data_IF_830462363590
#
_entry.id   IF_830462363590
#
_cell.length_a   1.000
_cell.length_b   1.000
_cell.length_c   1.000
_cell.angle_alpha   90.00
_cell.angle_beta   90.00
_cell.angle_gamma   90.00
#
_symmetry.space_group_name_H-M   'P 1'
#
loop_
_entity.id
_entity.type
_entity.pdbx_description
1 polymer ?
#
# COMPACT_ATOMS: atom_id res chain seq x y z
N UNK A 1 -21.26 1.78 20.12
CA UNK A 1 -20.66 1.04 18.80
C UNK A 1 -21.27 2.47 17.65
N UNK A 2 -22.52 2.78 17.62
CA UNK A 2 -22.97 3.96 16.86
C UNK A 2 -22.19 4.53 15.97
N UNK A 3 -22.00 5.46 16.92
CA UNK A 3 -21.06 6.58 17.32
C UNK A 3 -19.35 6.41 16.50
N UNK A 4 -18.88 5.61 16.91
CA UNK A 4 -17.39 4.90 15.97
C UNK A 4 -17.69 5.00 14.86
N UNK A 5 -18.91 3.98 14.29
CA UNK A 5 -19.21 3.63 13.02
C UNK A 5 -19.59 5.19 11.86
N UNK A 6 -19.96 6.07 12.40
CA UNK A 6 -20.22 7.67 12.13
C UNK A 6 -18.72 8.35 11.88
N UNK A 7 -17.54 7.84 12.91
CA UNK A 7 -16.71 9.11 12.94
C UNK A 7 -15.72 8.53 11.64
N UNK A 8 -15.83 7.02 11.54
CA UNK A 8 -15.45 6.26 10.51
C UNK A 8 -15.53 6.52 8.87
N UNK A 9 -16.90 6.67 9.22
CA UNK A 9 -17.43 7.45 7.69
C UNK A 9 -17.67 8.53 7.75
N UNK A 10 -17.22 9.19 8.49
CA UNK A 10 -16.44 10.87 8.28
C UNK A 10 -15.17 10.56 7.74
N UNK A 11 -14.47 10.16 8.86
CA UNK A 11 -13.12 10.01 8.19
C UNK A 11 -12.79 9.35 6.55
N UNK A 12 -13.35 8.36 6.16
CA UNK A 12 -13.42 7.72 4.63
C UNK A 12 -14.07 8.69 3.50
N UNK A 13 -14.74 10.00 3.95
CA UNK A 13 -15.32 10.96 3.33
C UNK A 13 -14.73 12.17 2.51
N UNK A 14 -13.50 12.59 3.61
CA UNK A 14 -12.47 13.52 3.50
C UNK A 14 -11.47 13.21 1.74
N UNK A 15 -10.77 11.80 2.11
CA UNK A 15 -9.62 11.32 1.14
C UNK A 15 -10.56 11.25 -0.24
N UNK A 16 -11.97 10.59 -0.36
CA UNK A 16 -12.65 10.68 -1.37
C UNK A 16 -12.88 12.47 -1.72
N UNK A 17 -13.70 13.14 -1.19
CA UNK A 17 -13.74 14.46 -1.68
C UNK A 17 -12.64 15.43 -2.04
N UNK A 18 -11.71 15.29 -1.79
CA UNK A 18 -10.15 15.60 -2.09
C UNK A 18 -9.96 15.16 -3.41
N UNK A 19 -10.09 13.94 -3.22
CA UNK A 19 -9.51 13.00 -4.67
C UNK A 19 -10.81 13.55 -5.69
N UNK A 20 -12.56 13.94 -5.48
CA UNK A 20 -13.16 13.83 -6.64
C UNK A 20 -13.14 15.55 -6.64
N UNK A 21 -12.28 16.60 -5.95
CA UNK A 21 -11.92 17.99 -6.04
C UNK A 21 -11.40 18.13 -6.71
N UNK A 22 -9.57 17.31 -6.72
CA UNK A 22 -8.40 17.54 -7.52
C UNK A 22 -8.98 17.29 -8.86
N UNK A 23 -9.86 15.99 -9.62
CA UNK A 23 -10.37 15.65 -11.02
C UNK A 23 -10.99 16.32 -11.36
N UNK A 24 -12.00 17.26 -10.62
CA UNK A 24 -13.36 18.46 -11.26
C UNK A 24 -12.17 19.66 -11.36
N UNK A 25 -10.83 19.96 -10.79
CA UNK A 25 -10.43 21.44 -11.01
C UNK A 25 -9.81 20.78 -12.20
N UNK A 26 -8.64 19.28 -12.43
CA UNK A 26 -8.00 18.89 -13.26
C UNK A 26 -9.32 19.21 -14.55
N UNK A 27 -10.01 18.56 -15.11
CA UNK A 27 -11.51 19.06 -15.80
C UNK A 27 -11.87 20.31 -15.91
N UNK A 28 -12.07 21.47 -14.74
CA UNK A 28 -12.07 22.61 -15.59
C UNK A 28 -10.84 23.43 -16.13
N UNK A 29 -9.81 22.78 -15.52
CA UNK A 29 -8.18 23.53 -15.99
C UNK A 29 -8.02 23.06 -17.69
N UNK A 30 -8.51 21.87 -18.42
CA UNK A 30 -8.26 21.45 -19.21
C UNK A 30 -9.52 21.92 -20.35
N UNK A 31 -11.01 22.39 -19.52
CA UNK A 31 -12.13 23.23 -20.79
C UNK A 31 -11.51 24.73 -20.97
N UNK A 32 -10.74 25.25 -19.53
CA UNK A 32 -10.31 26.23 -20.12
C UNK A 32 -9.27 26.91 -20.63
N UNK A 33 -8.49 25.64 -20.42
CA UNK A 33 -7.25 25.66 -21.83
C UNK A 33 -7.63 25.51 -23.13
N UNK A 34 -9.10 24.60 -23.50
CA UNK A 34 -8.89 24.26 -24.59
C UNK A 34 -10.25 25.87 -25.28
N UNK A 35 -10.66 26.10 -24.21
CA UNK A 35 -11.15 27.74 -24.74
C UNK A 35 -10.24 28.62 -24.90
N UNK A 36 -9.40 28.64 -24.10
CA UNK A 36 -8.32 29.67 -24.82
C UNK A 36 -7.76 29.26 -25.89
N UNK A 37 -7.80 27.89 -26.40
CA UNK A 37 -6.85 27.77 -27.63
C UNK A 37 -8.00 28.05 -28.72
N UNK A 38 -9.35 28.01 -28.94
CA UNK A 38 -10.43 28.31 -29.88
C UNK A 38 -10.70 29.88 -30.32
N UNK A 39 -10.66 30.79 -28.50
CA UNK A 39 -10.60 32.07 -28.58
C UNK A 39 -8.98 32.80 -29.72
N UNK A 40 -8.27 31.90 -29.31
CA UNK A 40 -6.93 32.46 -29.60
C UNK A 40 -7.03 32.34 -31.59
N UNK A 41 -7.49 31.06 -31.44
CA UNK A 41 -7.48 31.09 -32.91
C UNK A 41 -8.11 31.89 -34.11
N UNK A 42 -9.18 32.40 -33.72
CA UNK A 42 -10.54 33.10 -34.24
C UNK A 42 -9.81 34.13 -34.59
N UNK A 43 -8.86 35.20 -33.33
CA UNK A 43 -8.12 36.51 -33.87
C UNK A 43 -6.74 36.61 -34.48
N UNK A 44 -5.97 35.18 -35.22
CA UNK A 44 -5.21 34.88 -35.67
C UNK A 44 -5.29 34.44 -37.01
N UNK A 45 -7.06 34.27 -37.08
CA UNK A 45 -7.54 34.15 -38.72
C UNK A 45 -7.56 35.64 -39.49
N UNK A 46 -8.06 36.31 -38.08
CA UNK A 46 -8.69 37.99 -38.80
C UNK A 46 -7.45 38.34 -39.11
N UNK A 47 -6.65 38.25 -38.20
CA UNK A 47 -5.01 38.96 -38.65
C UNK A 47 -4.61 38.34 -39.69
N UNK A 48 -4.00 37.44 -39.83
CA UNK A 48 -3.69 36.32 -40.80
C UNK A 48 -4.36 36.63 -42.40
N UNK A 49 -5.60 37.08 -42.29
CA UNK A 49 -6.48 37.36 -43.44
C UNK A 49 -6.08 39.06 -43.95
N UNK A 50 -5.67 39.90 -42.75
CA UNK A 50 -5.63 41.56 -42.99
C UNK A 50 -4.46 41.92 -43.98
N UNK A 51 -3.69 40.68 -43.36
CA UNK A 51 -1.91 41.14 -43.41
C UNK A 51 -2.13 40.24 -45.00
N UNK A 52 -2.65 39.40 -44.98
CA UNK A 52 -2.79 38.81 -46.60
C UNK A 52 -3.43 39.43 -47.81
N UNK A 53 -4.28 40.72 -47.29
CA UNK A 53 -5.08 41.46 -47.77
C UNK A 53 -4.04 42.36 -48.41
N UNK A 54 -3.32 42.94 -47.60
CA UNK A 54 -2.31 43.99 -47.42
C UNK A 54 -1.46 44.00 -48.72
N UNK A 55 -0.80 42.59 -48.33
CA UNK A 55 0.18 41.79 -49.10
C UNK A 55 -0.37 41.75 -50.88
N UNK A 56 -1.34 41.72 -51.03
CA UNK A 56 -2.15 41.56 -52.49
C UNK A 56 -2.50 43.01 -52.50
N UNK A 57 -2.95 43.90 -52.09
CA UNK A 57 -2.91 45.28 -52.39
C UNK A 57 -1.62 45.80 -52.83
N UNK A 58 -0.39 45.50 -52.15
CA UNK A 58 0.81 46.09 -52.59
C UNK A 58 1.24 45.69 -53.57
N UNK A 59 0.98 44.50 -54.21
CA UNK A 59 1.30 43.60 -55.46
C UNK A 59 0.12 44.30 -56.52
N UNK A 60 -1.29 44.72 -56.42
CA UNK A 60 -1.69 45.46 -57.20
C UNK A 60 -0.91 46.98 -57.54
N UNK A 61 -0.98 47.69 -56.28
CA UNK A 61 -0.06 48.75 -57.05
C UNK A 61 1.01 49.01 -57.43
N UNK A 62 1.87 47.88 -57.15
CA UNK A 62 3.35 47.45 -58.25
C UNK A 62 3.05 47.24 -59.58
N UNK A 63 1.90 46.03 -59.64
CA UNK A 63 1.30 45.72 -61.13
C UNK A 63 0.67 46.53 -62.11
N UNK A 64 0.00 47.74 -61.49
CA UNK A 64 -0.50 48.92 -62.03
C UNK A 64 0.39 49.81 -62.61
N UNK A 65 1.59 50.37 -61.85
CA UNK A 65 2.44 51.11 -62.29
C UNK A 65 3.35 50.34 -63.13
N UNK A 66 3.91 49.00 -63.41
CA UNK A 66 4.71 48.93 -63.64
C UNK A 66 3.99 48.66 -65.77
N UNK A 67 2.35 48.31 -65.58
CA UNK A 67 1.77 48.20 -66.38
C UNK A 67 1.26 49.45 -67.04
N UNK A 68 1.38 50.30 -66.60
CA UNK A 68 1.18 52.03 -66.77
C UNK A 68 2.56 52.16 -67.73
N UNK A 69 3.48 52.20 -66.47
CA UNK A 69 4.45 52.21 -67.61
C UNK A 69 5.40 51.82 -68.58
N UNK A 70 5.00 50.58 -68.63
CA UNK A 70 4.98 49.55 -69.69
C UNK A 70 4.06 50.19 -70.88
N UNK A 71 2.85 50.25 -70.70
CA UNK A 71 2.05 50.54 -71.82
C UNK A 71 2.10 52.20 -72.64
N UNK A 72 3.02 53.25 -71.69
CA UNK A 72 2.93 54.51 -71.65
C UNK A 72 4.10 54.73 -72.51
N UNK A 73 5.43 53.64 -72.30
CA UNK A 73 6.39 53.43 -73.08
C UNK A 73 6.28 52.47 -74.37
N UNK A 74 5.39 51.91 -74.63
CA UNK A 74 5.07 51.12 -75.94
C UNK A 74 4.32 52.10 -76.88
N UNK A 75 3.74 52.77 -76.50
CA UNK A 75 2.85 54.23 -77.10
C UNK A 75 4.16 55.02 -77.62
N UNK A 76 4.60 55.25 -76.70
CA UNK A 76 6.05 56.56 -76.89
C UNK A 76 6.55 56.47 -78.13
N UNK A 77 7.47 54.95 -77.81
CA UNK A 77 8.12 54.54 -78.96
C UNK A 77 7.37 53.89 -80.20
N UNK A 78 6.16 53.37 -80.64
CA UNK A 78 5.67 53.00 -81.77
C UNK A 78 4.35 54.24 -82.46
N UNK A 79 3.72 55.06 -80.98
CA UNK A 79 2.94 55.51 -81.85
C UNK A 79 1.28 54.89 -82.05
N UNK A 80 1.71 53.91 -81.64
CA UNK A 80 0.05 52.86 -81.31
C UNK A 80 -0.87 53.05 -80.52
N UNK A 81 -1.66 53.71 -80.67
CA UNK A 81 -2.84 53.40 -79.03
C UNK A 81 -2.77 52.51 -78.71
N UNK A 82 -2.62 51.18 -79.20
CA UNK A 82 -3.09 49.93 -78.60
C UNK A 82 -2.37 49.87 -77.13
N UNK A 83 -1.41 50.36 -76.85
CA UNK A 83 -0.53 50.20 -76.11
C UNK A 83 -0.67 50.86 -74.96
N UNK A 84 -1.87 52.01 -75.35
CA UNK A 84 -2.67 52.25 -73.99
C UNK A 84 -3.53 52.15 -73.12
N UNK A 85 -3.80 50.95 -73.72
CA UNK A 85 -4.39 49.96 -73.37
C UNK A 85 -4.17 49.59 -71.99
N UNK A 86 -2.88 49.31 -71.96
CA UNK A 86 -2.26 48.66 -70.55
C UNK A 86 -1.92 50.27 -69.43
N UNK A 87 -1.79 51.07 -70.05
CA UNK A 87 -1.67 52.58 -69.39
C UNK A 87 -3.31 52.49 -68.86
N UNK A 88 -4.16 52.98 -69.23
CA UNK A 88 -5.68 53.02 -69.09
C UNK A 88 -6.13 52.20 -67.77
N UNK A 89 -5.89 50.70 -67.82
CA UNK A 89 -5.59 49.79 -66.53
C UNK A 89 -4.97 50.45 -65.70
N UNK A 90 -3.93 50.22 -65.60
CA UNK A 90 -2.45 50.87 -64.66
C UNK A 90 -3.49 51.85 -63.64
N UNK A 91 -3.79 52.86 -64.89
CA UNK A 91 -4.78 54.48 -64.14
C UNK A 91 -5.58 54.23 -63.64
N UNK A 92 -6.66 53.42 -63.81
CA UNK A 92 -8.24 53.09 -63.20
C UNK A 92 -7.98 52.03 -62.00
N UNK A 93 -7.02 51.45 -62.19
CA UNK A 93 -6.50 51.00 -60.45
C UNK A 93 -5.86 51.50 -59.75
N UNK A 94 -4.80 52.19 -60.13
CA UNK A 94 -3.70 52.58 -58.57
C UNK A 94 -4.49 53.34 -57.71
N UNK A 95 -5.93 54.34 -58.02
CA UNK A 95 -6.56 54.80 -57.25
C UNK A 95 -7.46 53.92 -55.68
N UNK A 96 -8.19 53.66 -56.56
CA UNK A 96 -8.98 52.06 -56.03
C UNK A 96 -7.67 51.29 -55.01
N UNK A 97 -6.35 51.07 -55.50
CA UNK A 97 -5.64 50.26 -54.58
C UNK A 97 -5.01 50.99 -53.27
N UNK A 98 -4.54 52.24 -53.87
CA UNK A 98 -3.86 53.28 -52.54
C UNK A 98 -4.96 53.21 -51.34
N UNK A 99 -6.25 53.67 -51.95
CA UNK A 99 -7.66 53.19 -51.32
C UNK A 99 -8.24 52.39 -50.08
N UNK A 100 -7.85 51.17 -50.67
CA UNK A 100 -8.02 49.82 -49.60
C UNK A 100 -6.96 49.54 -48.94
N UNK A 101 -5.56 49.93 -49.70
CA UNK A 101 -4.63 49.51 -48.56
C UNK A 101 -4.62 50.06 -47.48
N UNK A 102 -4.68 51.99 -47.56
CA UNK A 102 -5.23 52.94 -46.65
C UNK A 102 -5.80 52.33 -45.85
N UNK A 103 -7.30 51.69 -45.89
CA UNK A 103 -8.77 50.99 -45.20
C UNK A 103 -7.99 49.50 -44.60
N UNK A 104 -7.55 49.75 -45.33
CA UNK A 104 -6.88 47.81 -44.70
C UNK A 104 -5.73 47.95 -43.78
N UNK A 105 -4.86 49.17 -43.51
CA UNK A 105 -4.03 49.43 -42.44
C UNK A 105 -5.02 50.08 -41.29
N UNK A 106 -5.53 50.82 -41.52
CA UNK A 106 -6.07 51.17 -40.78
C UNK A 106 -6.02 52.28 -39.38
N UNK A 107 -6.17 52.15 -38.28
CA UNK A 107 -5.49 53.27 -36.78
C UNK A 107 -4.16 52.63 -36.37
N UNK A 108 -4.13 50.99 -36.82
CA UNK A 108 -3.11 50.24 -35.86
C UNK A 108 -1.94 50.05 -36.10
N UNK A 109 -1.70 51.05 -37.52
CA UNK A 109 -0.41 50.94 -38.10
C UNK A 109 0.60 51.51 -37.21
N UNK A 110 1.82 50.49 -37.26
CA UNK A 110 3.14 51.10 -37.13
C UNK A 110 3.60 52.83 -37.89
N UNK A 111 4.42 53.54 -37.10
CA UNK A 111 4.78 54.62 -37.63
C UNK A 111 5.42 54.61 -38.86
N UNK A 112 6.40 53.17 -39.18
CA UNK A 112 7.15 53.08 -40.18
C UNK A 112 6.10 52.96 -41.50
N UNK A 113 5.24 51.55 -41.09
CA UNK A 113 4.07 51.35 -41.97
C UNK A 113 3.13 52.78 -42.09
N UNK A 114 2.57 53.32 -41.62
CA UNK A 114 2.47 54.72 -41.79
C UNK A 114 3.20 56.05 -42.78
N UNK A 115 4.38 55.90 -42.31
CA UNK A 115 5.43 56.85 -43.25
C UNK A 115 5.79 56.27 -44.86
N UNK A 116 5.42 54.54 -44.96
CA UNK A 116 5.88 54.12 -46.34
C UNK A 116 4.70 53.80 -46.67
N UNK A 117 3.09 54.01 -46.21
CA UNK A 117 1.97 54.51 -46.97
C UNK A 117 2.11 55.66 -47.79
N UNK A 118 2.30 56.81 -46.79
CA UNK A 118 2.47 58.04 -47.17
C UNK A 118 3.34 58.25 -48.64
N UNK A 119 4.37 57.59 -47.98
CA UNK A 119 5.68 57.17 -49.41
C UNK A 119 5.27 57.20 -50.84
N UNK A 120 4.24 55.83 -50.36
CA UNK A 120 4.05 54.64 -51.91
C UNK A 120 2.66 55.76 -52.67
N UNK A 121 1.60 56.37 -51.80
CA UNK A 121 0.99 57.18 -52.22
C UNK A 121 1.30 58.35 -52.67
N UNK A 122 2.94 59.15 -52.59
CA UNK A 122 2.94 60.01 -53.40
C UNK A 122 3.51 60.34 -54.27
N UNK A 123 4.28 58.92 -54.14
CA UNK A 123 5.60 58.31 -55.29
C UNK A 123 4.76 57.98 -56.89
N UNK A 124 3.73 57.10 -56.03
CA UNK A 124 2.44 56.59 -57.50
C UNK A 124 1.95 57.35 -57.81
N UNK A 125 1.17 58.68 -56.82
CA UNK A 125 0.59 59.53 -57.85
C UNK A 125 1.41 60.63 -58.82
N UNK A 126 3.14 61.02 -58.08
CA UNK A 126 3.31 61.80 -59.22
C UNK A 126 4.26 61.00 -60.18
N UNK A 127 4.01 59.60 -60.45
CA UNK A 127 4.52 58.88 -61.65
C UNK A 127 3.42 59.10 -62.24
N UNK A 128 2.62 58.71 -61.79
CA UNK A 128 0.79 58.73 -62.52
C UNK A 128 1.02 60.19 -63.40
N UNK A 129 0.95 61.09 -62.81
CA UNK A 129 0.94 62.37 -63.44
C UNK A 129 2.24 62.81 -64.15
N UNK A 130 3.30 62.47 -64.12
CA UNK A 130 4.24 62.24 -64.98
C UNK A 130 3.92 61.51 -66.46
N UNK A 131 3.71 60.16 -66.02
CA UNK A 131 2.71 59.52 -67.65
C UNK A 131 1.87 59.89 -67.93
N UNK A 132 0.68 60.75 -67.75
CA UNK A 132 -0.46 61.22 -68.05
C UNK A 132 0.44 62.63 -68.48
N UNK A 133 1.07 63.36 -68.35
CA UNK A 133 1.89 64.74 -69.24
C UNK A 133 2.72 64.28 -70.49
N UNK A 134 3.30 62.81 -70.35
CA UNK A 134 3.76 62.37 -71.63
C UNK A 134 3.15 62.01 -72.50
N UNK A 135 1.52 61.25 -72.22
CA UNK A 135 0.99 60.92 -73.01
C UNK A 135 0.03 61.79 -73.70
N UNK A 136 -0.47 63.12 -72.86
CA UNK A 136 -0.93 64.12 -73.37
C UNK A 136 -0.17 65.08 -74.11
N UNK A 137 0.95 64.98 -73.90
CA UNK A 137 2.08 65.86 -74.80
C UNK A 137 1.98 64.93 -76.43
N UNK A 138 2.29 63.44 -76.34
CA UNK A 138 2.26 63.07 -77.74
C UNK A 138 1.02 63.05 -78.16
N UNK A 139 -0.09 63.07 -77.43
CA UNK A 139 -1.68 63.42 -78.25
C UNK A 139 -1.36 64.93 -79.07
N UNK A 140 -1.03 65.60 -78.67
CA UNK A 140 -0.58 67.42 -78.73
C UNK A 140 0.25 67.53 -80.31
N UNK A 141 0.89 66.20 -80.30
CA UNK A 141 2.06 65.99 -81.29
C UNK A 141 2.99 66.93 -81.07
N UNK A 142 3.43 67.01 -79.76
CA UNK A 142 4.53 67.71 -78.83
C UNK A 142 5.64 66.44 -78.87
N UNK A 143 5.74 65.54 -79.64
CA UNK A 143 6.63 64.55 -79.36
C UNK A 143 8.39 64.92 -78.60
N UNK A 144 8.99 66.30 -79.30
CA UNK A 144 9.97 66.78 -78.67
C UNK A 144 10.02 67.04 -77.12
N UNK A 145 9.14 67.59 -76.51
CA UNK A 145 8.86 67.54 -75.11
C UNK A 145 8.53 66.25 -74.27
N UNK A 146 7.53 65.67 -75.08
CA UNK A 146 7.34 64.48 -74.47
C UNK A 146 8.52 63.53 -73.94
N UNK A 147 9.55 63.66 -75.14
CA UNK A 147 10.95 62.87 -75.09
C UNK A 147 11.69 63.22 -74.06
N UNK A 148 11.88 64.87 -73.61
CA UNK A 148 12.69 65.37 -72.99
C UNK A 148 11.77 64.60 -71.65
N UNK A 149 11.18 65.09 -71.13
CA UNK A 149 10.22 64.74 -70.00
C UNK A 149 10.93 63.66 -69.45
N UNK A 150 10.89 62.29 -70.39
CA UNK A 150 11.29 60.78 -69.75
C UNK A 150 12.40 61.03 -70.00
N UNK A 151 13.55 61.92 -70.79
CA UNK A 151 14.69 62.02 -70.56
C UNK A 151 15.13 62.37 -69.09
N UNK A 152 14.05 63.20 -68.02
CA UNK A 152 14.89 63.05 -66.95
C UNK A 152 14.81 61.67 -66.41
N UNK A 153 16.00 61.70 -65.73
CA UNK A 153 15.94 60.18 -64.93
C UNK A 153 14.74 60.29 -63.61
N UNK A 154 14.31 61.69 -63.49
CA UNK A 154 12.90 61.36 -62.58
C UNK A 154 12.06 60.41 -62.29
N UNK A 155 11.64 60.42 -63.52
CA UNK A 155 10.57 59.13 -63.70
C UNK A 155 11.47 57.83 -63.39
N UNK A 156 12.02 57.26 -63.62
CA UNK A 156 12.82 56.59 -62.97
C UNK A 156 12.96 56.08 -61.79
N UNK A 157 13.68 57.45 -61.14
CA UNK A 157 14.46 56.95 -59.59
C UNK A 157 12.85 57.09 -58.92
N UNK A 158 11.35 57.95 -59.56
CA UNK A 158 10.63 57.91 -58.66
C UNK A 158 10.16 56.36 -58.68
N UNK A 159 10.39 55.41 -59.69
CA UNK A 159 9.63 54.27 -59.95
C UNK A 159 10.59 53.20 -59.10
N UNK A 160 11.70 53.45 -59.21
CA UNK A 160 12.88 52.76 -58.02
C UNK A 160 12.50 53.01 -56.50
N UNK A 161 12.13 54.28 -56.23
CA UNK A 161 11.68 53.99 -54.62
C UNK A 161 10.45 53.92 -54.78
N UNK A 162 9.49 54.09 -55.00
CA UNK A 162 7.60 53.12 -55.36
C UNK A 162 8.13 51.81 -54.82
N UNK A 163 8.92 51.21 -55.89
CA UNK A 163 9.41 50.04 -55.81
C UNK A 163 10.13 49.31 -54.38
N UNK A 164 11.19 50.07 -53.75
CA UNK A 164 11.70 50.16 -52.64
C UNK A 164 10.69 50.26 -51.68
N UNK A 165 9.58 51.20 -51.63
CA UNK A 165 8.99 51.24 -50.46
C UNK A 165 7.96 50.18 -50.63
N UNK A 166 7.32 49.76 -51.69
CA UNK A 166 6.45 48.88 -51.79
C UNK A 166 7.25 47.37 -50.98
N UNK A 167 8.36 47.34 -51.79
CA UNK A 167 9.41 45.73 -51.30
C UNK A 167 9.39 46.27 -49.47
N UNK A 168 10.08 47.59 -48.95
CA UNK A 168 9.81 47.64 -47.57
C UNK A 168 8.34 47.65 -46.88
N UNK A 169 7.76 47.75 -47.10
CA UNK A 169 6.79 47.48 -46.81
C UNK A 169 6.30 46.22 -46.45
N UNK A 170 6.44 45.38 -47.78
CA UNK A 170 5.87 43.86 -48.09
C UNK A 170 6.86 42.80 -46.99
N UNK A 171 8.38 43.13 -46.91
CA UNK A 171 9.15 43.13 -45.53
C UNK A 171 8.38 43.18 -44.27
N UNK A 172 7.88 43.92 -43.79
CA UNK A 172 7.33 44.42 -42.78
C UNK A 172 6.18 43.71 -42.37
N UNK A 173 5.35 43.79 -43.19
CA UNK A 173 4.21 42.81 -43.12
C UNK A 173 4.12 41.44 -43.09
N UNK A 174 5.44 40.58 -43.60
CA UNK A 174 6.01 39.57 -43.84
C UNK A 174 6.51 38.95 -42.11
N UNK A 175 7.14 39.87 -41.68
CA UNK A 175 7.71 39.88 -40.72
C UNK A 175 7.05 39.72 -39.66
N UNK A 176 5.63 40.79 -39.68
CA UNK A 176 4.71 40.62 -38.57
C UNK A 176 3.83 39.46 -38.82
N UNK A 177 3.93 38.71 -39.61
CA UNK A 177 3.23 37.48 -39.68
C UNK A 177 4.02 36.00 -39.31
N UNK A 178 5.15 36.01 -39.62
CA UNK A 178 5.87 35.62 -39.14
C UNK A 178 6.12 35.10 -38.02
N UNK A 179 5.99 36.50 -36.92
CA UNK A 179 5.90 36.73 -35.66
C UNK A 179 5.28 36.69 -35.11
N UNK A 180 3.74 36.69 -35.27
CA UNK A 180 2.87 36.22 -34.94
C UNK A 180 2.12 34.43 -35.09
N UNK A 181 2.76 34.09 -36.03
CA UNK A 181 2.70 32.41 -36.36
C UNK A 181 3.83 31.76 -35.37
N UNK A 182 5.36 32.07 -34.82
CA UNK A 182 5.93 31.39 -34.20
C UNK A 182 5.51 31.70 -32.73
N UNK A 183 5.20 32.80 -32.57
CA UNK A 183 4.17 32.85 -31.23
C UNK A 183 3.46 32.08 -30.89
N UNK A 184 2.07 32.01 -31.55
CA UNK A 184 1.22 31.18 -31.60
C UNK A 184 1.42 29.55 -31.38
N UNK A 185 2.53 29.19 -32.13
CA UNK A 185 3.20 27.50 -32.70
C UNK A 185 3.73 27.68 -30.80
N UNK A 186 4.57 28.32 -30.22
CA UNK A 186 5.17 28.80 -28.49
C UNK A 186 3.96 27.87 -28.02
N UNK A 187 2.61 28.98 -28.26
CA UNK A 187 1.60 29.07 -26.77
C UNK A 187 1.21 27.31 -27.28
N UNK A 188 0.91 27.11 -28.36
CA UNK A 188 0.72 25.57 -28.55
C UNK A 188 1.67 24.29 -27.95
N UNK A 189 2.86 24.98 -28.17
CA UNK A 189 3.94 23.91 -27.93
C UNK A 189 3.97 23.28 -26.40
N UNK A 190 3.48 24.33 -25.68
CA UNK A 190 3.63 24.26 -24.08
C UNK A 190 2.32 23.55 -23.52
N UNK A 191 1.15 23.85 -24.30
CA UNK A 191 -0.14 23.27 -24.03
C UNK A 191 0.11 21.82 -23.73
N UNK A 192 0.76 20.95 -24.71
CA UNK A 192 1.04 19.71 -25.08
C UNK A 192 1.68 18.97 -23.59
N UNK A 193 2.31 19.24 -23.08
CA UNK A 193 3.24 18.95 -21.74
C UNK A 193 2.10 19.18 -20.60
N UNK A 194 1.76 20.27 -20.61
CA UNK A 194 1.05 20.56 -19.21
C UNK A 194 -0.21 19.91 -19.12
N UNK A 195 -0.72 19.19 -20.50
CA UNK A 195 -1.84 18.12 -20.69
C UNK A 195 -1.04 17.23 -19.82
N UNK A 196 -0.13 16.78 -20.45
CA UNK A 196 0.48 15.18 -20.12
C UNK A 196 0.77 15.19 -18.57
N UNK A 197 1.00 16.65 -17.77
CA UNK A 197 1.66 16.85 -16.24
C UNK A 197 0.39 16.49 -15.83
N UNK A 198 -0.91 17.04 -16.40
CA UNK A 198 -2.09 17.21 -15.59
C UNK A 198 -2.39 15.04 -15.70
N UNK A 199 -2.49 15.10 -17.00
CA UNK A 199 -2.93 13.44 -16.58
C UNK A 199 -2.18 12.41 -15.78
N UNK A 200 -0.60 12.48 -15.85
CA UNK A 200 0.31 12.35 -14.96
C UNK A 200 -0.08 12.28 -12.97
N UNK A 201 -0.59 13.50 -12.62
CA UNK A 201 -1.09 14.08 -11.44
C UNK A 201 -2.31 13.23 -11.17
N UNK A 202 -3.26 13.17 -11.51
CA UNK A 202 -4.45 12.51 -11.78
C UNK A 202 -4.05 10.68 -11.74
N UNK A 203 -3.67 10.68 -12.80
CA UNK A 203 -3.07 8.76 -12.54
C UNK A 203 -2.51 8.56 -11.23
N UNK A 204 -1.61 9.02 -11.01
CA UNK A 204 -0.96 9.50 -9.10
C UNK A 204 -1.85 9.50 -8.55
N UNK A 205 -2.91 10.61 -8.19
CA UNK A 205 -3.98 10.94 -7.27
C UNK A 205 -5.13 9.27 -7.43
N UNK A 206 -5.39 8.74 -8.28
CA UNK A 206 -6.04 7.66 -8.50
C UNK A 206 -5.32 6.70 -7.89
N UNK A 207 -3.93 6.31 -8.10
CA UNK A 207 -3.10 5.39 -7.44
C UNK A 207 -3.31 5.46 -5.64
N UNK A 208 -3.04 6.50 -5.62
CA UNK A 208 -3.11 6.87 -4.03
C UNK A 208 -4.03 6.69 -3.28
N UNK A 209 -5.35 6.93 -4.00
CA UNK A 209 -6.60 7.02 -3.56
C UNK A 209 -6.73 5.04 -3.60
N UNK A 210 -6.66 4.57 -4.52
CA UNK A 210 -6.38 2.79 -4.39
C UNK A 210 -5.72 2.27 -3.45
N UNK A 211 -4.55 2.92 -3.14
CA UNK A 211 -3.76 2.38 -2.17
C UNK A 211 -4.24 2.33 -0.81
N UNK A 212 -5.11 3.90 -0.70
CA UNK A 212 -5.29 4.21 0.76
C UNK A 212 -6.82 2.94 0.94
N UNK A 213 -7.72 3.22 -0.25
CA UNK A 213 -8.88 2.16 -0.09
C UNK A 213 -8.59 0.73 0.19
N UNK A 214 -7.39 0.20 -0.71
CA UNK A 214 -7.19 -1.57 -0.44
C UNK A 214 -6.36 -1.61 1.26
N UNK A 215 -5.81 -0.44 1.96
CA UNK A 215 -5.01 -1.09 2.61
C UNK A 215 -6.14 -0.64 4.46
N UNK A 216 -7.09 0.39 4.01
CA UNK A 216 -8.23 0.33 5.03
C UNK A 216 -8.78 -1.08 4.70
N UNK A 217 -9.48 -1.80 3.37
CA UNK A 217 -10.11 -2.78 3.59
C UNK A 217 -9.30 -4.48 3.96
N UNK A 218 -7.86 -4.23 3.92
CA UNK A 218 -7.02 -5.00 4.87
C UNK A 218 -7.27 -5.19 6.33
N UNK A 219 -6.82 -3.76 6.37
CA UNK A 219 -6.68 -3.71 8.30
C UNK A 219 -8.51 -4.00 8.69
N UNK A 220 -9.24 -3.72 8.05
CA UNK A 220 -10.53 -4.06 9.06
C UNK A 220 -10.32 -6.08 8.69
N UNK A 221 -10.58 -6.58 7.49
CA UNK A 221 -9.87 -8.21 7.55
C UNK A 221 -9.72 -8.64 8.58
N UNK A 222 -8.39 -7.98 8.30
CA UNK A 222 -7.44 -8.57 10.25
C UNK A 222 -7.99 -8.47 11.23
N UNK A 223 -8.86 -7.47 11.14
CA UNK A 223 -9.82 -7.74 12.76
C UNK A 223 -10.73 -7.81 13.03
N UNK A 224 -11.13 -8.12 11.86
CA UNK A 224 -12.16 -9.24 11.56
C UNK A 224 -12.12 -10.76 12.05
N UNK A 225 -10.73 -10.92 11.09
CA UNK A 225 -10.34 -12.52 11.30
C UNK A 225 -9.50 -12.53 13.56
N UNK A 226 -9.09 -11.46 13.32
CA UNK A 226 -8.58 -11.73 15.36
C UNK A 226 -9.53 -12.24 15.87
N UNK A 227 -10.75 -11.11 15.71
CA UNK A 227 -11.94 -11.19 16.80
C UNK A 227 -12.47 -12.62 16.87
N UNK A 228 -12.88 -13.22 15.38
CA UNK A 228 -13.17 -14.32 15.31
C UNK A 228 -12.15 -15.51 16.24
N UNK A 229 -10.58 -15.44 15.68
CA UNK A 229 -10.13 -16.35 16.87
C UNK A 229 -9.92 -16.41 17.98
N UNK A 230 -9.96 -14.79 18.55
CA UNK A 230 -10.17 -14.72 20.15
C UNK A 230 -11.59 -15.00 20.72
N UNK A 231 -12.44 -15.07 20.43
CA UNK A 231 -13.74 -15.54 20.40
C UNK A 231 -14.05 -17.46 20.09
N UNK A 232 -13.27 -17.49 19.68
CA UNK A 232 -13.21 -19.19 19.25
C UNK A 232 -11.91 -20.30 20.30
N UNK A 233 -11.51 -19.00 21.07
CA UNK A 233 -10.26 -19.34 21.65
C UNK A 233 -10.99 -19.26 23.50
N UNK A 234 -11.97 -18.27 23.60
CA UNK A 234 -12.18 -17.63 24.49
C UNK A 234 -13.86 -19.07 24.75
N UNK A 235 -14.16 -19.49 24.13
CA UNK A 235 -15.04 -20.68 24.18
C UNK A 235 -14.21 -22.02 24.10
N UNK A 236 -12.96 -22.40 23.64
CA UNK A 236 -12.32 -23.65 24.20
C UNK A 236 -12.06 -23.71 25.56
N UNK A 237 -11.33 -22.29 25.89
CA UNK A 237 -11.24 -22.45 27.19
C UNK A 237 -12.42 -22.71 28.47
N UNK A 238 -13.47 -22.06 27.87
CA UNK A 238 -14.54 -22.35 28.93
C UNK A 238 -15.41 -23.56 28.59
N UNK A 239 -15.29 -24.39 27.29
CA UNK A 239 -15.61 -25.96 27.25
C UNK A 239 -14.44 -26.57 27.91
N UNK A 240 -12.93 -26.34 27.72
CA UNK A 240 -12.48 -27.16 28.65
C UNK A 240 -12.38 -26.97 30.13
N UNK A 241 -13.01 -25.68 30.84
CA UNK A 241 -13.12 -26.17 32.35
C UNK A 241 -14.44 -26.74 32.46
N UNK A 242 -15.47 -26.90 31.45
CA UNK A 242 -16.34 -27.43 32.15
C UNK A 242 -16.43 -29.31 31.91
N UNK A 243 -15.37 -29.52 30.83
CA UNK A 243 -15.16 -30.50 30.97
C UNK A 243 -14.44 -30.91 31.98
N UNK A 244 -13.47 -30.22 32.58
CA UNK A 244 -13.24 -30.36 33.95
C UNK A 244 -14.05 -31.04 34.43
N UNK A 245 -14.68 -30.13 35.44
CA UNK A 245 -15.51 -30.42 35.95
C UNK A 245 -16.68 -31.73 36.14
N UNK A 246 -16.97 -31.84 34.92
CA UNK A 246 -17.72 -33.44 34.60
C UNK A 246 -17.28 -33.98 34.97
N UNK A 247 -15.59 -34.44 34.39
CA UNK A 247 -14.49 -35.25 34.69
C UNK A 247 -14.62 -35.45 36.42
N UNK A 248 -14.35 -33.91 37.51
CA UNK A 248 -14.80 -34.62 38.41
C UNK A 248 -16.26 -35.47 39.26
N UNK A 249 -17.29 -34.87 38.52
CA UNK A 249 -18.56 -35.34 38.73
C UNK A 249 -18.17 -36.91 38.73
N UNK A 250 -18.08 -37.59 37.64
CA UNK A 250 -17.77 -39.11 37.55
C UNK A 250 -17.23 -39.32 38.49
N UNK A 251 -16.15 -39.06 38.72
CA UNK A 251 -15.23 -39.73 39.84
C UNK A 251 -15.73 -40.03 40.85
N UNK A 252 -16.42 -38.70 40.99
CA UNK A 252 -17.63 -38.48 42.64
C UNK A 252 -18.84 -39.39 42.61
N UNK A 253 -19.27 -39.61 41.44
CA UNK A 253 -19.97 -40.74 41.21
C UNK A 253 -19.67 -42.08 41.46
N UNK A 254 -18.33 -42.20 40.55
CA UNK A 254 -17.78 -43.85 40.62
C UNK A 254 -17.39 -44.00 42.34
N UNK A 255 -16.99 -43.15 43.36
CA UNK A 255 -16.37 -42.96 44.43
C UNK A 255 -18.09 -43.60 45.15
N UNK A 256 -18.83 -43.07 45.19
CA UNK A 256 -19.97 -43.00 46.03
C UNK A 256 -21.50 -44.62 45.56
N UNK A 257 -20.99 -45.32 44.32
CA UNK A 257 -20.89 -46.31 43.50
C UNK A 257 -20.33 -47.59 44.52
N UNK A 258 -18.88 -47.21 44.95
CA UNK A 258 -18.15 -48.46 44.79
C UNK A 258 -18.23 -48.20 46.59
N UNK A 259 -18.88 -46.95 47.47
CA UNK A 259 -18.94 -46.88 48.64
C UNK A 259 -20.14 -47.91 49.30
N UNK A 260 -20.89 -47.49 48.30
CA UNK A 260 -22.61 -48.08 48.79
C UNK A 260 -22.56 -49.52 48.70
N UNK A 261 -21.70 -49.99 47.53
CA UNK A 261 -21.98 -51.71 47.49
C UNK A 261 -20.88 -52.27 49.19
N UNK A 262 -20.34 -51.74 49.64
CA UNK A 262 -20.30 -52.31 50.59
C UNK A 262 -20.85 -51.92 51.69
N UNK A 263 -22.06 -51.02 51.78
CA UNK A 263 -22.89 -50.73 52.92
C UNK A 263 -23.27 -51.81 53.80
N UNK A 264 -23.57 -53.00 53.08
CA UNK A 264 -24.61 -54.08 53.48
C UNK A 264 -23.68 -55.37 54.08
N UNK A 265 -22.31 -55.19 53.71
CA UNK A 265 -21.31 -56.08 53.37
C UNK A 265 -19.89 -55.99 54.62
N UNK A 266 -20.01 -56.00 55.71
CA UNK A 266 -18.56 -55.70 56.81
C UNK A 266 -17.38 -55.89 56.29
N UNK A 267 -17.30 -57.43 55.70
CA UNK A 267 -16.26 -58.16 55.07
C UNK A 267 -15.67 -57.62 53.74
N UNK A 268 -16.47 -57.06 53.20
CA UNK A 268 -15.83 -55.97 51.78
C UNK A 268 -15.21 -54.56 52.18
N UNK A 269 -15.53 -54.22 53.34
CA UNK A 269 -15.60 -52.84 53.81
C UNK A 269 -13.80 -52.45 53.48
N UNK A 270 -12.92 -52.93 53.92
CA UNK A 270 -11.81 -53.12 53.30
C UNK A 270 -11.18 -52.93 52.13
N UNK A 271 -12.18 -53.55 51.22
CA UNK A 271 -11.80 -54.05 50.21
C UNK A 271 -12.19 -52.95 49.45
N UNK A 272 -13.48 -52.30 49.23
CA UNK A 272 -13.81 -51.04 48.83
C UNK A 272 -12.66 -49.87 49.35
N UNK A 273 -12.87 -49.51 50.73
CA UNK A 273 -12.13 -48.93 51.01
C UNK A 273 -10.91 -48.29 49.84
N UNK A 274 -9.93 -49.47 50.37
CA UNK A 274 -8.76 -49.65 48.86
C UNK A 274 -9.44 -49.32 47.81
N UNK A 275 -10.19 -49.52 47.32
CA UNK A 275 -10.53 -48.95 45.93
C UNK A 275 -10.53 -47.41 45.78
N UNK A 276 -11.77 -46.80 46.67
CA UNK A 276 -12.18 -45.46 47.12
C UNK A 276 -10.58 -44.41 47.29
N UNK A 277 -9.53 -44.90 48.05
CA UNK A 277 -8.21 -44.59 48.08
C UNK A 277 -8.06 -44.08 46.83
N UNK A 278 -7.67 -44.94 46.11
CA UNK A 278 -7.14 -45.17 44.44
C UNK A 278 -7.56 -44.59 43.67
N UNK A 279 -9.17 -44.92 43.53
CA UNK A 279 -10.12 -43.44 42.77
C UNK A 279 -9.47 -41.82 42.99
N UNK A 280 -9.52 -41.54 44.79
CA UNK A 280 -9.03 -40.34 44.95
C UNK A 280 -8.02 -39.76 44.52
N UNK A 281 -7.26 -40.76 44.43
CA UNK A 281 -5.67 -40.68 43.75
C UNK A 281 -5.30 -40.19 42.42
N UNK A 282 -6.48 -41.14 41.96
CA UNK A 282 -6.34 -41.12 40.42
C UNK A 282 -6.98 -39.45 40.10
N UNK A 283 -8.11 -38.92 40.41
CA UNK A 283 -8.34 -37.48 40.23
C UNK A 283 -7.09 -36.56 40.78
N UNK A 284 -6.54 -36.58 41.94
CA UNK A 284 -5.77 -35.43 42.06
C UNK A 284 -4.41 -35.95 40.82
N UNK A 285 -4.36 -36.93 40.76
CA UNK A 285 -3.20 -36.80 39.43
C UNK A 285 -4.00 -36.07 38.42
N UNK A 286 -4.68 -36.27 37.85
CA UNK A 286 -5.47 -36.03 36.71
C UNK A 286 -5.66 -34.32 37.25
N UNK A 287 -5.79 -33.84 38.53
CA UNK A 287 -5.96 -32.23 38.37
C UNK A 287 -4.63 -31.46 38.17
N UNK A 288 -3.53 -32.48 38.75
CA UNK A 288 -2.50 -31.75 38.44
C UNK A 288 -2.01 -31.55 36.89
N UNK A 289 -2.03 -32.53 36.61
CA UNK A 289 -2.53 -32.54 35.08
C UNK A 289 -3.33 -31.69 34.13
N UNK A 290 -4.14 -31.15 34.67
CA UNK A 290 -4.54 -29.69 33.85
C UNK A 290 -4.38 -28.48 34.81
N UNK A 291 -3.13 -28.33 35.23
CA UNK A 291 -2.75 -26.77 36.21
C UNK A 291 -2.20 -26.12 35.13
N UNK A 292 -1.75 -26.81 33.88
CA UNK A 292 -1.21 -25.39 32.96
C UNK A 292 -1.86 -25.22 31.53
N UNK A 293 -2.69 -24.45 31.22
CA UNK A 293 -3.47 -24.20 30.25
C UNK A 293 -2.59 -23.98 28.98
N UNK A 294 -1.33 -24.25 28.95
CA UNK A 294 -0.59 -23.80 27.76
C UNK A 294 0.41 -24.53 27.06
N UNK A 295 0.56 -26.03 28.26
CA UNK A 295 1.57 -27.15 28.02
C UNK A 295 0.80 -27.91 28.92
N UNK A 296 0.51 -29.07 28.17
CA UNK A 296 0.23 -30.78 28.28
C UNK A 296 1.30 -31.34 29.41
N UNK A 297 1.63 -30.42 30.37
CA UNK A 297 2.88 -30.70 31.08
C UNK A 297 2.90 -30.02 32.32
N UNK A 298 2.97 -31.49 33.67
CA UNK A 298 3.01 -31.06 34.68
C UNK A 298 4.17 -31.81 35.46
N UNK A 299 4.75 -30.70 36.78
CA UNK A 299 5.26 -31.31 37.19
C UNK A 299 5.43 -32.55 38.35
N UNK A 300 6.77 -33.13 38.21
CA UNK A 300 6.77 -34.32 39.17
C UNK A 300 6.83 -34.10 40.49
N UNK A 301 7.80 -32.78 40.63
CA UNK A 301 7.82 -32.47 41.84
C UNK A 301 6.48 -32.29 42.78
N UNK A 302 5.72 -31.52 42.06
CA UNK A 302 4.01 -31.58 42.34
C UNK A 302 3.48 -32.23 42.64
N UNK A 303 3.40 -33.33 42.11
CA UNK A 303 3.10 -34.10 41.45
C UNK A 303 3.55 -35.34 43.01
N UNK A 304 4.38 -35.10 43.91
CA UNK A 304 4.93 -35.94 44.39
C UNK A 304 4.75 -35.45 46.36
N UNK A 305 5.03 -34.15 46.02
CA UNK A 305 4.23 -32.95 47.34
C UNK A 305 2.65 -33.08 47.69
N UNK A 306 2.10 -33.56 46.08
CA UNK A 306 0.54 -33.57 46.06
C UNK A 306 0.21 -35.07 46.83
N UNK A 307 1.40 -35.91 46.36
CA UNK A 307 0.71 -37.24 47.15
C UNK A 307 0.74 -37.65 48.45
N UNK A 308 1.98 -36.99 48.88
CA UNK A 308 2.80 -37.02 50.21
C UNK A 308 1.91 -35.99 51.32
N UNK A 309 1.19 -35.07 50.92
CA UNK A 309 1.00 -33.44 51.66
C UNK A 309 -0.45 -34.59 52.67
N UNK A 310 -1.49 -34.99 52.17
CA UNK A 310 -2.16 -35.90 53.19
C UNK A 310 -1.83 -35.97 54.47
N UNK A 311 -0.12 -36.62 54.59
CA UNK A 311 -0.28 -37.79 55.57
C UNK A 311 0.75 -36.82 56.57
N UNK A 312 1.65 -35.83 55.50
CA UNK A 312 2.69 -34.71 56.19
C UNK A 312 2.07 -34.50 57.45
N UNK A 313 2.96 -34.51 59.10
CA UNK A 313 3.09 -33.60 60.17
C UNK A 313 4.16 -33.48 60.76
N UNK A 314 3.99 -32.74 61.56
CA UNK A 314 5.37 -32.45 62.71
C UNK A 314 6.22 -33.92 63.10
N UNK A 315 5.76 -35.04 62.70
CA UNK A 315 6.25 -36.38 62.94
C UNK A 315 6.07 -37.03 62.24
N UNK A 316 6.09 -36.78 61.15
CA UNK A 316 5.88 -37.30 59.97
C UNK A 316 6.42 -36.52 58.39
N UNK A 317 8.14 -36.36 58.60
CA UNK A 317 8.89 -35.98 57.77
C UNK A 317 9.05 -36.52 56.36
N UNK A 318 8.72 -35.60 55.46
CA UNK A 318 9.74 -36.26 53.80
C UNK A 318 10.69 -34.77 52.81
N UNK A 319 11.53 -35.45 53.11
CA UNK A 319 12.59 -34.43 52.16
C UNK A 319 12.31 -35.32 50.78
N UNK A 320 12.10 -34.32 49.36
CA UNK A 320 11.85 -34.35 48.21
C UNK A 320 13.05 -33.10 47.81
N UNK A 321 14.05 -34.00 46.34
CA UNK A 321 14.74 -33.00 45.99
C UNK A 321 15.23 -33.94 44.52
N UNK A 322 15.42 -32.18 44.08
CA UNK A 322 15.37 -33.34 42.55
C UNK A 322 15.23 -32.08 41.33
N UNK A 323 16.08 -31.79 39.73
CA UNK A 323 15.80 -30.83 39.23
C UNK A 323 14.42 -30.59 38.63
N UNK A 324 13.81 -29.32 38.28
CA UNK A 324 12.98 -29.32 37.85
C UNK A 324 12.63 -30.29 36.59
N UNK A 325 10.98 -31.00 36.39
CA UNK A 325 10.95 -32.16 35.68
C UNK A 325 9.62 -31.78 35.66
N UNK A 326 9.20 -31.76 33.62
CA UNK A 326 7.99 -31.80 33.50
C UNK A 326 7.70 -32.87 32.27
N UNK A 327 6.58 -33.29 32.89
CA UNK A 327 6.04 -34.91 32.41
C UNK A 327 4.79 -34.78 31.52
N UNK A 328 4.52 -35.09 30.59
CA UNK A 328 3.42 -35.36 30.03
C UNK A 328 2.09 -36.09 30.47
N UNK A 329 0.90 -35.33 30.47
CA UNK A 329 -0.27 -35.87 31.13
C UNK A 329 -0.58 -37.96 31.60
N UNK A 330 -0.27 -38.36 30.16
CA UNK A 330 0.07 -39.64 30.28
C UNK A 330 0.93 -40.44 31.24
N UNK A 331 2.48 -39.45 31.63
CA UNK A 331 3.28 -40.47 32.37
C UNK A 331 2.48 -40.04 33.85
N UNK A 332 1.83 -38.72 34.31
CA UNK A 332 1.73 -38.31 35.30
C UNK A 332 0.78 -38.96 36.39
N UNK A 333 -0.36 -39.28 35.04
CA UNK A 333 -1.78 -40.15 36.36
C UNK A 333 -1.28 -41.44 36.76
N UNK A 334 -0.44 -42.09 36.11
CA UNK A 334 -0.04 -43.67 36.58
C UNK A 334 1.09 -43.36 37.37
N UNK A 335 2.02 -42.64 37.41
CA UNK A 335 2.58 -42.43 38.51
C UNK A 335 2.16 -41.78 40.08
N UNK A 336 0.96 -40.54 39.79
CA UNK A 336 0.41 -40.59 40.77
C UNK A 336 -0.14 -41.90 41.76
N UNK A 337 -0.49 -43.11 40.89
CA UNK A 337 -1.00 -44.22 41.66
C UNK A 337 0.39 -45.08 41.81
N UNK A 338 1.51 -44.71 41.40
CA UNK A 338 2.73 -45.73 42.17
C UNK A 338 2.55 -44.73 44.01
N UNK A 339 3.18 -43.59 43.74
CA UNK A 339 3.17 -42.36 44.75
C UNK A 339 1.98 -42.90 45.36
N UNK A 340 0.94 -42.70 45.28
CA UNK A 340 0.21 -43.02 46.16
C UNK A 340 0.19 -44.31 46.91
N UNK A 341 0.14 -45.40 46.42
CA UNK A 341 0.53 -46.80 47.02
C UNK A 341 2.60 -46.96 47.50
N UNK A 342 3.15 -45.95 47.73
CA UNK A 342 3.78 -46.03 48.24
C UNK A 342 3.70 -44.94 49.23
N UNK A 343 3.14 -43.82 50.08
CA UNK A 343 2.85 -43.11 50.92
C UNK A 343 1.86 -44.25 51.35
N UNK A 344 0.75 -44.33 51.39
CA UNK A 344 0.08 -45.37 51.66
C UNK A 344 0.87 -46.86 52.68
N UNK A 345 1.70 -47.29 52.02
CA UNK A 345 2.72 -48.51 52.48
C UNK A 345 3.19 -47.95 53.27
N UNK A 346 3.54 -46.61 53.34
CA UNK A 346 4.78 -45.58 54.13
C UNK A 346 3.86 -45.32 55.44
N UNK A 347 2.98 -45.14 55.54
CA UNK A 347 2.03 -44.90 56.68
C UNK A 347 1.37 -46.11 57.58
N UNK A 348 1.33 -47.33 56.96
CA UNK A 348 0.47 -48.40 57.16
C UNK A 348 1.80 -49.56 57.66
N UNK A 349 2.50 -49.45 56.95
CA UNK A 349 3.72 -50.55 57.44
C UNK A 349 5.07 -50.33 57.39
N UNK A 350 5.52 -49.05 56.53
CA UNK A 350 6.65 -48.57 56.51
C UNK A 350 7.42 -47.34 57.39
N UNK A 351 7.90 -46.45 57.15
CA UNK A 351 8.82 -44.87 57.56
C UNK A 351 7.70 -44.88 58.66
N UNK A 352 6.59 -43.83 58.10
CA UNK A 352 5.72 -43.17 59.03
C UNK A 352 4.86 -44.19 60.22
N UNK A 353 5.20 -45.35 60.04
CA UNK A 353 4.10 -46.11 61.01
C UNK A 353 5.32 -46.46 62.23
N UNK A 354 6.71 -46.19 61.52
CA UNK A 354 7.31 -46.43 62.57
C UNK A 354 8.49 -45.35 63.44
N UNK A 355 8.41 -44.28 62.99
CA UNK A 355 8.64 -43.15 63.08
C UNK A 355 9.65 -42.77 62.12
N UNK A 356 10.36 -43.14 61.20
CA UNK A 356 11.67 -43.27 60.39
C UNK A 356 10.81 -42.13 59.21
N UNK A 357 11.80 -41.80 58.46
CA UNK A 357 11.78 -41.04 57.25
C UNK A 357 11.81 -41.68 55.56
N UNK A 358 10.92 -40.66 54.84
CA UNK A 358 11.42 -40.75 53.69
C UNK A 358 12.13 -39.91 53.24
N UNK A 359 12.78 -39.93 52.27
CA UNK A 359 13.61 -39.23 51.17
C UNK A 359 13.45 -39.60 50.15
N UNK A 360 12.38 -38.75 49.09
CA UNK A 360 12.42 -38.95 47.73
C UNK A 360 13.26 -37.91 47.15
N UNK A 361 14.39 -39.17 46.08
CA UNK A 361 15.17 -37.77 45.22
C UNK A 361 15.02 -38.32 43.62
N UNK A 362 15.59 -37.54 42.34
CA UNK A 362 15.27 -38.02 41.24
C UNK A 362 16.77 -37.14 40.51
N UNK A 363 17.09 -37.70 39.59
CA UNK A 363 18.29 -37.48 38.50
C UNK A 363 17.78 -37.52 37.38
N UNK A 364 18.06 -36.78 36.13
CA UNK A 364 17.89 -36.72 35.26
C UNK A 364 19.01 -36.74 34.21
N UNK A 365 18.91 -37.91 33.96
CA UNK A 365 20.25 -38.50 32.59
C UNK A 365 19.95 -38.66 31.64
N UNK A 366 20.50 -37.55 30.23
CA UNK A 366 19.82 -37.84 28.66
C UNK A 366 18.04 -37.50 29.03
N UNK A 367 17.47 -38.86 28.54
CA UNK A 367 15.78 -38.98 28.35
C UNK A 367 15.40 -39.60 29.18
N UNK A 368 16.21 -39.91 30.01
CA UNK A 368 15.37 -41.03 31.25
C UNK A 368 15.74 -40.09 32.78
N UNK A 369 14.54 -40.32 33.81
CA UNK A 369 14.67 -39.90 35.00
C UNK A 369 14.74 -41.12 35.91
N UNK A 370 15.59 -41.19 36.81
CA UNK A 370 15.93 -41.93 37.87
C UNK A 370 15.52 -41.84 39.15
N UNK A 371 14.30 -42.39 39.59
CA UNK A 371 13.94 -41.26 40.70
C UNK A 371 13.89 -42.64 42.38
N UNK A 372 14.35 -42.30 42.90
CA UNK A 372 14.74 -42.83 44.46
C UNK A 372 13.88 -42.82 45.61
N UNK A 373 12.96 -43.15 45.94
CA UNK A 373 12.06 -43.42 46.80
C UNK A 373 12.72 -43.83 48.37
N UNK A 374 13.14 -43.52 49.65
CA UNK A 374 14.06 -44.30 50.59
C UNK A 374 13.27 -44.02 51.50
N UNK A 375 12.93 -45.06 52.30
CA UNK A 375 12.17 -45.74 53.91
C UNK A 375 13.11 -45.86 54.97
N UNK A 376 13.73 -45.10 55.61
CA UNK A 376 15.05 -45.36 56.79
C UNK A 376 14.22 -45.59 57.87
N UNK A 377 14.52 -46.43 58.98
CA UNK A 377 14.09 -46.63 60.35
C UNK A 377 13.13 -47.70 60.27
N UNK A 378 12.49 -48.71 58.77
CA UNK A 378 11.75 -49.51 59.51
C UNK A 378 12.39 -51.10 60.10
N UNK A 379 12.62 -51.94 60.59
CA UNK A 379 12.64 -53.08 60.67
C UNK A 379 12.49 -53.99 59.89
N UNK A 380 13.01 -54.66 58.78
CA UNK A 380 12.76 -55.64 57.75
C UNK A 380 13.44 -56.90 57.45
N UNK A 381 13.15 -57.76 57.97
CA UNK A 381 13.90 -58.99 57.99
C UNK A 381 13.52 -60.07 56.50
N UNK A 382 13.73 -59.18 55.53
CA UNK A 382 13.67 -59.50 54.32
C UNK A 382 12.09 -59.20 53.34
N UNK A 383 12.03 -59.35 52.11
CA UNK A 383 10.61 -59.14 51.19
C UNK A 383 9.84 -59.80 51.86
N UNK A 384 8.58 -59.18 51.83
CA UNK A 384 7.41 -59.95 52.82
C UNK A 384 6.32 -61.34 52.07
N UNK A 385 6.37 -62.30 52.33
CA UNK A 385 5.75 -63.36 51.87
C UNK A 385 4.75 -63.20 51.54
N UNK A 386 4.34 -62.19 51.25
CA UNK A 386 2.58 -61.75 50.19
C UNK A 386 2.80 -60.91 49.08
N UNK A 387 2.95 -60.98 48.46
CA UNK A 387 2.84 -60.11 47.24
C UNK A 387 1.12 -59.66 47.19
N UNK A 388 1.00 -58.81 47.56
CA UNK A 388 0.00 -57.73 47.87
C UNK A 388 -0.72 -57.03 46.71
N UNK A 389 -1.92 -56.57 46.47
CA UNK A 389 -2.60 -55.88 44.69
C UNK A 389 -1.58 -54.80 44.88
N UNK A 390 -0.96 -54.42 45.39
CA UNK A 390 0.25 -52.83 44.99
C UNK A 390 1.44 -53.59 44.75
N UNK A 391 2.01 -54.48 44.69
CA UNK A 391 3.06 -54.89 43.79
C UNK A 391 2.18 -54.90 42.34
N UNK A 392 1.11 -55.14 42.11
CA UNK A 392 0.31 -55.87 40.89
C UNK A 392 0.32 -54.07 39.77
N UNK A 393 -0.60 -53.46 40.56
CA UNK A 393 -0.48 -52.42 40.37
C UNK A 393 0.91 -51.32 39.71
N UNK A 394 1.38 -51.52 40.47
CA UNK A 394 2.95 -50.79 40.33
C UNK A 394 3.41 -51.05 39.40
N UNK A 395 3.69 -52.55 39.15
CA UNK A 395 4.46 -52.69 37.75
C UNK A 395 3.21 -52.80 36.56
N UNK A 396 1.80 -52.95 36.51
CA UNK A 396 0.92 -52.18 35.61
C UNK A 396 1.20 -50.67 35.08
N UNK A 397 1.30 -49.77 36.18
CA UNK A 397 1.40 -48.53 36.06
C UNK A 397 2.95 -48.00 35.52
N UNK A 398 3.74 -48.80 35.87
CA UNK A 398 5.18 -48.96 35.29
C UNK A 398 5.35 -49.15 33.90
N UNK A 399 4.10 -49.77 33.30
CA UNK A 399 4.37 -50.23 31.72
C UNK A 399 3.29 -49.41 31.03
N UNK A 400 2.44 -48.61 31.55
CA UNK A 400 1.26 -47.16 30.92
C UNK A 400 2.45 -45.72 31.10
N UNK A 401 3.36 -45.94 31.70
CA UNK A 401 4.15 -44.73 31.95
C UNK A 401 5.83 -44.98 31.18
N UNK A 402 5.70 -46.64 30.64
CA UNK A 402 6.90 -46.93 29.85
C UNK A 402 8.88 -46.99 30.83
N UNK A 403 8.13 -47.13 31.87
CA UNK A 403 8.98 -47.48 32.70
C UNK A 403 9.40 -48.89 33.36
N UNK A 404 10.30 -48.51 34.84
CA UNK A 404 10.38 -49.83 35.60
C UNK A 404 10.27 -49.07 36.93
N UNK A 405 9.84 -50.47 37.85
CA UNK A 405 9.88 -50.02 39.46
C UNK A 405 10.51 -50.90 39.71
N UNK A 406 11.61 -50.81 40.32
CA UNK A 406 12.27 -51.80 41.41
C UNK A 406 12.18 -51.90 42.82
N UNK A 407 12.37 -52.96 43.47
CA UNK A 407 11.93 -52.61 45.12
C UNK A 407 13.22 -53.14 45.89
N UNK A 408 13.69 -52.85 46.98
CA UNK A 408 14.81 -53.56 47.23
C UNK A 408 14.66 -53.32 48.95
N UNK A 409 14.18 -54.43 49.34
CA UNK A 409 14.04 -54.48 51.21
C UNK A 409 15.13 -54.80 52.14
N UNK A 410 15.55 -53.34 52.18
CA UNK A 410 16.70 -53.30 53.35
C UNK A 410 16.93 -53.84 54.74
N UNK A 411 17.64 -54.35 55.87
CA UNK A 411 17.59 -54.58 57.21
C UNK A 411 17.41 -53.22 57.54
N UNK A 412 17.12 -51.61 56.62
CA UNK A 412 16.76 -50.20 58.25
C UNK A 412 15.27 -49.92 56.75
N UNK A 413 15.15 -50.13 55.91
CA UNK A 413 13.98 -49.97 55.35
C UNK A 413 13.88 -50.38 53.66
N UNK A 414 12.69 -49.72 53.49
CA UNK A 414 12.75 -49.82 51.51
C UNK A 414 13.26 -48.58 50.89
N UNK A 415 14.06 -49.13 49.77
CA UNK A 415 14.32 -48.33 48.28
C UNK A 415 13.96 -48.94 47.39
N UNK A 416 12.75 -48.07 46.96
CA UNK A 416 12.19 -48.13 45.28
C UNK A 416 12.94 -47.17 44.41
N UNK A 417 13.30 -47.93 43.46
CA UNK A 417 13.85 -47.26 42.13
C UNK A 417 13.31 -47.13 40.75
N UNK A 418 12.57 -46.38 40.16
CA UNK A 418 11.77 -45.70 39.23
C UNK A 418 12.21 -45.16 38.26
N UNK A 419 12.77 -45.87 37.10
CA UNK A 419 12.87 -45.36 36.05
C UNK A 419 12.11 -45.05 34.76
N UNK A 420 12.00 -44.30 34.08
CA UNK A 420 11.09 -43.83 32.93
C UNK A 420 11.69 -42.96 32.06
N UNK A 421 11.18 -42.68 30.88
CA UNK A 421 11.78 -42.16 29.88
C UNK A 421 11.23 -40.46 29.91
N UNK A 422 11.56 -39.60 29.72
CA UNK A 422 11.51 -38.06 29.34
C UNK A 422 11.55 -38.21 27.76
N UNK A 423 10.38 -37.32 27.02
CA UNK A 423 10.22 -37.12 25.88
C UNK A 423 11.30 -35.80 25.77
N UNK A 424 12.01 -35.67 24.75
CA UNK A 424 12.78 -34.57 24.18
C UNK A 424 11.39 -33.51 23.22
N UNK A 425 11.19 -32.22 24.24
CA UNK A 425 10.60 -31.50 23.60
C UNK A 425 9.82 -31.05 24.46
N UNK A 426 9.67 -31.80 26.65
CA UNK A 426 9.72 -30.72 27.43
C UNK A 426 10.74 -29.94 27.95
N UNK A 427 10.60 -28.31 27.23
CA UNK A 427 11.46 -27.69 27.36
C UNK A 427 11.55 -27.42 28.78
N UNK A 428 13.47 -27.20 28.95
CA UNK A 428 14.28 -26.38 29.84
C UNK A 428 13.58 -24.95 29.35
N UNK A 429 12.91 -24.03 30.06
CA UNK A 429 13.28 -22.11 29.52
C UNK A 429 13.71 -22.17 30.84
N UNK A 430 15.02 -22.35 30.35
CA UNK A 430 16.03 -21.41 31.20
C UNK A 430 17.87 -21.40 30.29
N UNK A 431 18.14 -20.98 30.73
CA UNK A 431 19.79 -20.04 30.38
C UNK A 431 19.94 -20.53 29.07
N UNK A 432 20.04 -19.48 28.11
CA UNK A 432 20.78 -19.45 26.96
C UNK A 432 22.43 -18.51 27.26
N UNK A 433 23.25 -19.12 27.35
CA UNK A 433 24.27 -18.30 27.35
C UNK A 433 25.43 -18.74 26.42
N UNK A 434 25.72 -17.61 25.55
CA UNK A 434 27.41 -17.64 25.01
C UNK A 434 27.27 -18.56 23.63
N UNK A 435 26.98 -17.85 22.29
CA UNK A 435 27.59 -18.65 20.78
C UNK A 435 28.50 -17.70 20.91
N UNK A 436 30.07 -18.42 20.34
CA UNK A 436 30.67 -17.45 19.76
C UNK A 436 30.80 -17.20 18.38
#
# INVERSE_FOLDING_TARGET
MKDFAALVRRGQRWPNAVLSLIIFGAMFALIFLVYQTLEGERREREQSRLTASVLAELQEVEYAALNAETGQRGYLITLDRRYLSSYQQGSEQIEPSLRRLRDLLGDETTVRQAELLDQIDSLARAKFSEMEESVMLIEDGRLLDARRSILSDEGQEAMERLRRAVDEMRVIERQILARQAADTARLEARILPLLGGLIILILVAILLGARLVSRAARAEAEAAQAAAVGEARDRADLLARELNHRVKNLFAVVLAIVQMSARDKPEAKPVTDSIAERIRALLTAHEVSQGALDTQLASLEALIDTSLAPYRSSTQTANIDGPEVLLPAKRITPLGLVFHELTTNAVKYGAWAHGGTIDVSWTRKDDRIKLVWRETGVPLDGEPDRKGFGSLLMNSAARQFGGTVERDFTKDGLIVTIDLPVEQGATSLASDPEAP
#
